data_IF_061754965709
#
_entry.id   IF_061754965709
#
_cell.length_a   1.000
_cell.length_b   1.000
_cell.length_c   1.000
_cell.angle_alpha   90.00
_cell.angle_beta   90.00
_cell.angle_gamma   90.00
#
_symmetry.space_group_name_H-M   'P 1'
#
loop_
_entity.id
_entity.type
_entity.pdbx_description
1 polymer ?
#
# COMPACT_ATOMS: atom_id res chain seq x y z
N UNK A 1 -30.45 24.70 -66.81
CA UNK A 1 -30.42 23.45 -66.16
C UNK A 1 -28.39 22.90 -65.30
N UNK A 2 -28.59 22.57 -64.44
CA UNK A 2 -27.63 22.10 -63.64
C UNK A 2 -28.02 20.37 -63.41
N UNK A 3 -26.88 19.86 -63.60
CA UNK A 3 -27.20 18.52 -63.22
C UNK A 3 -26.50 18.42 -61.71
N UNK A 4 -27.73 17.90 -61.49
CA UNK A 4 -27.39 16.43 -59.98
C UNK A 4 -26.83 16.86 -58.54
N UNK A 5 -27.81 16.91 -57.68
CA UNK A 5 -27.27 16.99 -56.73
C UNK A 5 -26.35 15.50 -55.91
N UNK A 6 -26.10 15.72 -54.94
CA UNK A 6 -25.11 14.76 -53.85
C UNK A 6 -25.58 13.14 -54.02
N UNK A 7 -24.47 12.36 -54.21
CA UNK A 7 -24.30 10.89 -53.21
C UNK A 7 -23.32 10.68 -52.80
N UNK A 8 -22.61 11.06 -51.96
CA UNK A 8 -21.79 10.57 -50.73
C UNK A 8 -22.45 9.08 -50.98
N UNK A 9 -21.86 7.92 -51.16
CA UNK A 9 -21.91 6.79 -51.25
C UNK A 9 -20.31 6.10 -51.17
N UNK A 10 -20.36 5.49 -50.01
CA UNK A 10 -19.46 5.12 -49.62
C UNK A 10 -18.25 5.42 -48.33
N UNK A 11 -19.28 5.10 -47.17
CA UNK A 11 -18.71 4.22 -45.54
C UNK A 11 -17.68 3.37 -46.08
N UNK A 12 -16.13 3.34 -46.11
CA UNK A 12 -15.49 2.81 -46.33
C UNK A 12 -15.58 0.99 -45.41
N UNK A 13 -15.92 0.49 -46.10
CA UNK A 13 -15.80 -1.03 -45.27
C UNK A 13 -14.63 -1.48 -44.09
N UNK A 14 -13.46 -0.63 -44.61
CA UNK A 14 -12.64 -1.14 -43.68
C UNK A 14 -13.02 -0.41 -42.06
N UNK A 15 -13.64 0.12 -41.96
CA UNK A 15 -14.02 0.80 -40.73
C UNK A 15 -14.88 0.52 -39.88
N UNK A 16 -15.86 -0.42 -39.99
CA UNK A 16 -16.95 -1.39 -39.51
C UNK A 16 -16.37 -2.80 -38.63
N UNK A 17 -14.62 -2.96 -38.95
CA UNK A 17 -13.89 -3.52 -37.89
C UNK A 17 -14.15 -2.98 -36.91
N UNK A 18 -14.27 -2.82 -35.96
CA UNK A 18 -14.35 -2.87 -34.53
C UNK A 18 -13.49 -4.16 -34.11
N UNK A 19 -11.91 -4.36 -34.14
CA UNK A 19 -11.62 -5.46 -33.51
C UNK A 19 -12.34 -5.88 -32.01
N UNK A 20 -12.97 -6.92 -32.26
CA UNK A 20 -13.21 -7.44 -30.47
C UNK A 20 -11.89 -7.22 -30.08
N UNK A 21 -11.57 -6.77 -28.58
CA UNK A 21 -10.46 -6.72 -27.79
C UNK A 21 -10.40 -8.32 -27.37
N UNK A 22 -9.24 -9.03 -27.24
CA UNK A 22 -9.34 -10.34 -26.98
C UNK A 22 -9.30 -9.65 -25.29
N UNK A 23 -9.54 -10.80 -24.49
CA UNK A 23 -9.96 -11.10 -23.49
C UNK A 23 -8.50 -10.53 -21.72
N UNK A 24 -7.65 -10.81 -22.96
CA UNK A 24 -6.52 -10.17 -22.31
C UNK A 24 -5.85 -8.34 -22.50
N UNK A 25 -6.52 -8.45 -23.57
CA UNK A 25 -6.92 -6.84 -24.13
C UNK A 25 -7.45 -6.27 -23.18
N UNK A 26 -8.49 -6.91 -23.19
CA UNK A 26 -9.68 -5.96 -21.95
C UNK A 26 -9.41 -6.04 -20.62
N UNK A 27 -8.84 -6.96 -20.58
CA UNK A 27 -8.26 -6.90 -18.87
C UNK A 27 -7.04 -6.27 -18.37
N UNK A 28 -6.27 -5.88 -19.36
CA UNK A 28 -4.98 -4.95 -19.52
C UNK A 28 -5.96 -3.84 -19.60
N UNK A 29 -6.64 -3.43 -20.05
CA UNK A 29 -7.64 -2.27 -20.72
C UNK A 29 -7.89 -1.68 -19.10
N UNK A 30 -8.64 -2.69 -18.35
CA UNK A 30 -9.90 -2.41 -17.42
C UNK A 30 -8.59 -2.56 -16.33
N UNK A 31 -7.28 -2.71 -16.10
CA UNK A 31 -6.24 -3.00 -15.02
C UNK A 31 -5.28 -1.42 -15.20
N UNK A 32 -5.74 -0.78 -16.46
CA UNK A 32 -4.98 0.66 -16.07
C UNK A 32 -6.13 1.65 -15.57
N UNK A 33 -7.46 1.58 -16.25
CA UNK A 33 -8.48 2.23 -16.14
C UNK A 33 -8.90 2.07 -14.22
N UNK A 34 -8.57 1.18 -13.52
CA UNK A 34 -8.52 0.97 -12.07
C UNK A 34 -7.18 1.62 -11.30
N UNK A 35 -5.79 1.47 -11.95
CA UNK A 35 -4.60 1.69 -11.78
C UNK A 35 -4.76 3.43 -11.83
N UNK A 36 -4.74 3.95 -13.06
CA UNK A 36 -5.07 5.49 -12.63
C UNK A 36 -6.02 5.79 -11.90
N UNK A 37 -7.24 5.39 -11.57
CA UNK A 37 -8.07 5.95 -10.40
C UNK A 37 -7.94 5.95 -9.07
N UNK A 38 -6.93 4.97 -8.79
CA UNK A 38 -6.72 4.73 -7.78
C UNK A 38 -5.40 5.24 -7.40
N UNK A 39 -4.69 5.83 -8.73
CA UNK A 39 -3.43 6.54 -8.38
C UNK A 39 -3.62 8.14 -8.64
N UNK A 40 -4.86 8.50 -8.66
CA UNK A 40 -5.26 9.97 -8.10
C UNK A 40 -5.62 10.64 -7.03
N UNK A 41 -6.06 8.83 -5.87
CA UNK A 41 -6.27 8.92 -4.55
C UNK A 41 -4.94 8.83 -4.41
N UNK A 42 -4.10 7.87 -4.61
CA UNK A 42 -2.48 8.23 -3.97
C UNK A 42 -2.14 9.22 -3.45
N UNK A 43 -2.76 10.52 -4.91
CA UNK A 43 -1.75 10.94 -4.93
C UNK A 43 -2.21 12.27 -3.89
N UNK A 44 -3.39 12.20 -3.76
CA UNK A 44 -4.18 12.72 -3.21
C UNK A 44 -3.66 12.77 -1.23
N UNK A 45 -4.11 11.14 -0.93
CA UNK A 45 -3.44 10.79 0.32
C UNK A 45 -1.51 11.33 0.40
N UNK A 46 -0.79 11.34 0.15
CA UNK A 46 0.50 12.04 -0.19
C UNK A 46 0.16 13.57 0.25
N UNK A 47 -0.74 14.42 -0.65
CA UNK A 47 -0.49 15.59 -1.08
C UNK A 47 -0.95 15.92 1.12
N UNK A 48 -2.27 15.05 1.31
CA UNK A 48 -3.06 16.08 2.62
C UNK A 48 -2.20 15.36 3.48
N UNK A 49 -1.28 14.04 3.85
CA UNK A 49 -0.97 13.80 4.53
C UNK A 49 0.84 14.11 4.54
N UNK A 50 1.63 13.82 3.78
CA UNK A 50 2.79 13.75 3.42
C UNK A 50 3.48 14.86 3.04
N UNK A 51 2.67 15.93 2.93
CA UNK A 51 3.29 17.51 1.99
C UNK A 51 4.21 17.74 3.22
N UNK A 52 3.84 17.74 4.72
CA UNK A 52 4.19 18.34 5.45
C UNK A 52 5.08 17.53 6.58
N UNK A 53 5.81 17.82 7.41
CA UNK A 53 7.01 17.07 8.67
C UNK A 53 5.39 16.29 9.46
N UNK A 54 6.33 15.12 10.08
CA UNK A 54 5.64 14.43 10.83
C UNK A 54 5.19 14.81 12.31
N UNK A 55 5.49 16.13 12.49
CA UNK A 55 5.39 16.70 13.33
C UNK A 55 3.89 17.35 13.25
N UNK A 56 3.63 17.83 12.31
CA UNK A 56 2.15 17.92 12.07
C UNK A 56 0.98 17.13 12.59
N UNK A 57 1.41 15.65 12.87
CA UNK A 57 0.49 14.49 13.22
C UNK A 57 0.53 14.72 14.80
N UNK A 58 -0.36 15.34 15.51
CA UNK A 58 0.18 15.99 16.88
C UNK A 58 -1.25 16.37 17.10
N UNK A 59 -1.76 16.55 18.34
CA UNK A 59 -3.40 16.56 19.28
C UNK A 59 -3.99 17.41 18.23
N UNK A 60 -3.04 18.81 17.97
CA UNK A 60 -3.89 19.86 17.60
C UNK A 60 -4.65 20.05 16.16
N UNK A 61 -3.72 19.01 15.46
CA UNK A 61 -4.38 18.47 13.97
C UNK A 61 -5.36 17.14 14.14
N UNK A 62 -5.43 16.66 15.56
CA UNK A 62 -6.14 15.45 15.46
C UNK A 62 -7.51 15.28 14.54
N UNK A 63 -8.74 16.25 15.01
CA UNK A 63 -9.42 16.31 14.55
C UNK A 63 -9.67 16.30 12.59
N UNK A 64 -9.12 16.90 12.45
CA UNK A 64 -8.81 17.18 10.69
C UNK A 64 -8.13 15.74 10.37
N UNK A 65 -7.05 15.45 11.13
CA UNK A 65 -6.54 13.93 10.23
C UNK A 65 -7.51 12.83 10.77
N UNK A 66 -8.04 12.51 11.73
CA UNK A 66 -9.47 11.81 11.92
C UNK A 66 -10.54 11.88 10.67
N UNK A 67 -10.63 13.48 10.06
CA UNK A 67 -11.83 13.38 9.00
C UNK A 67 -11.04 12.88 7.70
N UNK A 68 -9.72 13.03 7.88
CA UNK A 68 -9.07 13.27 6.02
C UNK A 68 -8.98 11.47 6.26
N UNK A 69 -8.64 10.83 7.60
CA UNK A 69 -8.56 9.33 7.15
C UNK A 69 -9.97 8.61 6.88
N UNK A 70 -11.04 9.01 7.55
CA UNK A 70 -12.46 8.66 6.79
C UNK A 70 -12.82 8.90 6.12
N UNK A 71 -12.92 9.92 5.58
CA UNK A 71 -12.90 10.43 4.09
C UNK A 71 -12.07 9.45 2.90
N UNK A 72 -10.61 8.91 3.23
CA UNK A 72 -9.85 8.50 2.06
C UNK A 72 -10.19 6.62 2.84
N UNK A 73 -10.62 6.31 3.63
CA UNK A 73 -11.02 5.45 3.89
C UNK A 73 -12.54 4.47 3.21
N UNK A 74 -13.13 5.69 3.60
CA UNK A 74 -14.12 5.59 2.06
C UNK A 74 -14.54 5.42 0.64
N UNK A 75 -13.67 6.27 0.48
CA UNK A 75 -13.03 6.59 -1.27
C UNK A 75 -12.34 5.33 -1.67
N UNK A 76 -11.79 4.50 -0.94
CA UNK A 76 -10.83 3.36 -1.48
C UNK A 76 -11.64 2.37 -1.12
N UNK A 77 -12.45 2.17 -0.01
CA UNK A 77 -13.66 0.98 -0.15
C UNK A 77 -14.98 1.31 -1.23
N UNK A 78 -14.75 2.45 -1.68
CA UNK A 78 -15.79 2.59 -2.83
C UNK A 78 -15.16 2.67 -4.28
N UNK A 79 -13.63 2.59 -4.70
CA UNK A 79 -12.87 2.34 -5.10
C UNK A 79 -13.17 0.45 -5.12
N UNK A 80 -12.85 -0.22 -4.50
CA UNK A 80 -12.12 -1.21 -4.20
C UNK A 80 -14.07 -2.18 -4.80
N UNK A 81 -14.88 -1.70 -4.64
CA UNK A 81 -16.27 -2.08 -5.11
C UNK A 81 -16.70 -1.92 -6.44
N UNK A 82 -16.18 -0.70 -6.73
CA UNK A 82 -16.24 -0.56 -8.53
C UNK A 82 -14.98 -1.21 -9.39
N UNK A 83 -14.11 -1.70 -8.71
CA UNK A 83 -12.94 -2.33 -10.28
C UNK A 83 -13.74 -3.99 -10.63
N UNK A 84 -13.36 -3.94 -11.73
CA UNK A 84 -14.21 -5.12 -12.32
C UNK A 84 -13.87 -6.69 -12.02
N UNK A 85 -15.14 -7.46 -11.79
CA UNK A 85 -15.07 -8.81 -11.11
C UNK A 85 -13.95 -9.51 -11.47
N UNK A 86 -12.63 -9.26 -12.78
CA UNK A 86 -12.10 -9.89 -12.79
C UNK A 86 -10.84 -9.52 -12.22
N UNK A 87 -10.82 -8.25 -11.99
CA UNK A 87 -9.44 -7.73 -11.05
C UNK A 87 -9.93 -7.68 -9.73
N UNK A 88 -11.16 -8.19 -9.29
CA UNK A 88 -10.96 -8.52 -7.51
C UNK A 88 -10.50 -9.31 -6.71
N UNK A 89 -10.39 -9.24 -5.33
CA UNK A 89 -8.80 -9.87 -4.95
C UNK A 89 -9.46 -9.99 -3.33
N UNK A 90 -9.67 -11.24 -3.29
CA UNK A 90 -9.98 -11.45 -1.45
C UNK A 90 -8.63 -10.85 -0.58
N UNK A 91 -9.18 -10.56 0.74
CA UNK A 91 -8.22 -10.10 1.27
C UNK A 91 -7.53 -11.25 2.20
N UNK A 92 -7.65 -12.22 2.15
CA UNK A 92 -6.79 -13.72 2.63
C UNK A 92 -6.10 -14.33 1.95
N UNK A 93 -6.00 -14.09 0.47
CA UNK A 93 -5.40 -15.09 -0.49
C UNK A 93 -4.89 -14.18 -1.24
N UNK A 94 -3.18 -14.63 -1.94
CA UNK A 94 -2.68 -14.51 -3.25
C UNK A 94 -3.33 -14.32 -3.91
N UNK A 95 -3.81 -13.22 -5.04
CA UNK A 95 -4.37 -13.70 -6.08
C UNK A 95 -4.18 -14.21 -7.21
N UNK A 96 -4.05 -15.18 -8.09
CA UNK A 96 -3.70 -15.80 -9.60
C UNK A 96 -3.29 -15.09 -10.51
N UNK A 97 -3.60 -13.89 -10.61
CA UNK A 97 -3.57 -12.88 -11.62
C UNK A 97 -2.88 -11.88 -11.34
N UNK A 98 -1.89 -11.43 -12.48
CA UNK A 98 -0.79 -11.01 -11.88
C UNK A 98 -1.47 -8.69 -11.85
N UNK A 99 -2.54 -8.77 -12.58
CA UNK A 99 -2.67 -7.31 -12.05
C UNK A 99 -3.79 -7.13 -10.62
N UNK A 100 -4.62 -8.48 -10.32
CA UNK A 100 -5.19 -8.45 -9.23
C UNK A 100 -4.27 -7.70 -7.85
N UNK A 101 -3.22 -8.78 -8.13
CA UNK A 101 -2.22 -8.84 -7.46
C UNK A 101 -1.03 -7.64 -7.42
N UNK A 102 -1.46 -6.70 -8.33
CA UNK A 102 -0.66 -5.54 -8.05
C UNK A 102 -1.75 -4.54 -7.43
N UNK A 103 -3.05 -4.53 -7.94
CA UNK A 103 -4.22 -3.81 -7.68
C UNK A 103 -4.02 -4.14 -5.71
N UNK A 104 -3.77 -4.97 -5.53
CA UNK A 104 -4.08 -5.35 -4.28
C UNK A 104 -3.10 -5.01 -3.51
N UNK A 105 -1.72 -4.84 -3.93
CA UNK A 105 -0.80 -4.37 -3.14
C UNK A 105 -0.48 -3.18 -3.02
N UNK A 106 -1.07 -2.40 -3.78
CA UNK A 106 -1.58 -0.82 -3.96
C UNK A 106 -2.48 -0.40 -3.32
N UNK A 107 -3.58 -1.34 -3.26
CA UNK A 107 -4.77 -1.20 -2.18
C UNK A 107 -4.38 -0.90 -0.16
N UNK A 108 -3.68 -1.88 0.08
CA UNK A 108 -3.34 -2.16 0.96
C UNK A 108 -2.15 -0.72 1.35
N UNK A 109 -1.32 -0.07 0.24
CA UNK A 109 -0.66 0.91 0.43
C UNK A 109 -1.02 1.68 1.07
N UNK A 110 -2.38 2.45 0.76
CA UNK A 110 -2.61 3.39 0.74
C UNK A 110 -3.51 3.24 2.13
N UNK A 111 -4.19 1.87 2.40
CA UNK A 111 -4.77 1.85 3.89
C UNK A 111 -3.36 2.02 4.54
N UNK A 112 -2.62 1.70 4.59
CA UNK A 112 -1.28 1.76 5.21
C UNK A 112 -0.79 3.58 5.74
N UNK A 113 -0.68 4.04 4.48
CA UNK A 113 -0.37 5.50 4.34
C UNK A 113 -1.49 6.37 5.11
N UNK A 114 -2.73 6.00 5.14
CA UNK A 114 -4.08 6.84 5.28
C UNK A 114 -3.66 6.41 7.28
N UNK A 115 -3.32 5.43 7.74
CA UNK A 115 -2.99 5.16 9.05
C UNK A 115 -1.64 5.51 9.42
N UNK A 116 -0.95 5.26 9.01
CA UNK A 116 0.55 5.73 9.44
C UNK A 116 0.70 7.02 10.17
N UNK A 117 0.25 7.76 10.14
CA UNK A 117 -0.01 9.01 11.09
C UNK A 117 -1.07 8.68 12.28
N UNK A 118 -1.50 7.64 13.01
CA UNK A 118 -1.83 7.60 13.68
C UNK A 118 -1.17 6.60 14.80
N UNK A 119 -0.42 5.91 13.69
CA UNK A 119 0.48 5.06 14.47
C UNK A 119 1.84 5.88 15.12
N UNK A 120 2.51 7.07 14.46
CA UNK A 120 3.39 7.99 14.81
C UNK A 120 2.49 8.66 16.16
N UNK A 121 1.39 8.85 15.51
CA UNK A 121 0.59 9.96 17.00
C UNK A 121 0.96 8.61 18.18
N UNK A 122 0.44 7.42 18.36
CA UNK A 122 0.61 6.87 19.24
C UNK A 122 1.57 6.31 20.23
N UNK A 123 2.81 6.23 19.31
CA UNK A 123 4.26 6.04 19.73
C UNK A 123 4.92 7.81 20.02
N UNK A 124 4.06 8.43 19.56
CA UNK A 124 5.12 9.75 20.20
C UNK A 124 4.50 10.71 21.03
N UNK A 125 2.88 10.42 21.34
CA UNK A 125 1.97 11.14 22.65
C UNK A 125 2.33 10.10 23.67
N UNK A 126 1.80 10.90 25.21
CA UNK A 126 1.80 10.53 26.14
C UNK A 126 0.68 9.47 26.75
N UNK A 127 0.65 8.54 27.51
CA UNK A 127 -0.33 7.70 27.78
C UNK A 127 -1.60 8.24 28.12
N UNK A 128 -1.89 9.20 28.45
CA UNK A 128 -3.02 9.75 29.05
C UNK A 128 -3.44 11.00 28.17
N UNK A 129 -3.23 10.79 26.83
CA UNK A 129 -3.54 11.48 25.86
C UNK A 129 -4.67 11.57 25.31
N UNK A 130 -5.75 12.48 25.18
CA UNK A 130 -7.38 12.61 25.11
C UNK A 130 -7.51 12.04 24.02
N UNK A 131 -6.71 11.69 22.85
CA UNK A 131 -6.86 11.42 21.53
C UNK A 131 -6.82 9.78 21.24
N UNK A 132 -6.08 9.64 22.50
CA UNK A 132 -5.54 8.22 22.35
C UNK A 132 -6.51 6.47 22.18
N UNK A 133 -7.79 6.89 22.60
CA UNK A 133 -8.94 5.91 21.97
C UNK A 133 -9.04 6.13 21.41
N UNK A 134 -9.12 7.15 19.98
CA UNK A 134 -9.85 6.76 18.53
C UNK A 134 -8.33 6.66 17.97
N UNK A 135 -7.19 6.94 18.45
CA UNK A 135 -6.09 6.33 17.84
C UNK A 135 -5.39 4.93 17.32
N UNK A 136 -5.65 4.74 18.29
CA UNK A 136 -5.27 2.91 18.81
C UNK A 136 -5.64 1.97 18.01
N UNK A 137 -7.19 2.11 17.71
CA UNK A 137 -7.65 0.93 16.75
C UNK A 137 -7.12 1.08 15.03
N UNK A 138 -7.19 2.45 14.45
CA UNK A 138 -6.21 3.01 13.70
C UNK A 138 -4.88 2.67 12.93
N UNK A 139 -4.09 2.71 14.83
CA UNK A 139 -2.58 2.52 14.37
C UNK A 139 -2.64 1.11 14.75
N UNK A 140 -3.59 0.02 15.30
CA UNK A 140 -3.51 -1.51 15.40
C UNK A 140 -3.35 -2.13 13.75
N UNK A 141 -4.68 -1.12 13.00
CA UNK A 141 -4.97 -1.14 11.73
C UNK A 141 -3.60 -1.28 10.91
N UNK A 142 -2.88 0.01 10.88
CA UNK A 142 -1.62 0.04 10.51
C UNK A 142 -0.86 -0.81 10.55
N UNK A 143 -0.17 -1.27 11.60
CA UNK A 143 0.71 -2.25 11.92
C UNK A 143 0.15 -4.46 11.09
N UNK A 144 -1.50 -4.37 10.97
CA UNK A 144 -2.20 -5.00 10.53
C UNK A 144 -1.57 -5.25 9.48
N UNK A 145 -1.10 -3.94 8.45
CA UNK A 145 -1.62 -3.47 7.06
C UNK A 145 -0.21 -3.63 6.55
N UNK A 146 0.74 -3.42 7.59
CA UNK A 146 2.19 -3.55 7.09
C UNK A 146 2.59 -4.91 7.24
N UNK A 147 2.21 -5.55 8.08
CA UNK A 147 2.03 -7.34 8.14
C UNK A 147 1.22 -8.45 6.78
N UNK A 148 0.52 -7.23 6.35
CA UNK A 148 -0.10 -8.02 4.68
C UNK A 148 0.37 -7.41 3.70
N UNK A 149 1.26 -6.00 3.98
CA UNK A 149 2.08 -5.59 2.52
C UNK A 149 3.65 -6.47 2.72
N UNK A 150 4.18 -6.80 4.05
CA UNK A 150 5.29 -7.68 3.88
C UNK A 150 5.03 -8.98 3.67
N UNK A 151 3.85 -9.76 3.73
CA UNK A 151 3.54 -11.17 2.71
C UNK A 151 3.49 -11.00 1.39
N UNK A 152 2.41 -9.92 1.13
CA UNK A 152 2.67 -9.71 -0.08
C UNK A 152 3.60 -9.65 -1.35
N UNK A 153 4.38 -8.65 -0.16
CA UNK A 153 5.91 -8.20 -1.02
C UNK A 153 6.64 -9.33 -1.36
N UNK A 154 6.96 -10.12 -0.30
CA UNK A 154 7.62 -11.18 -0.74
C UNK A 154 7.25 -12.37 -1.99
N UNK A 155 6.33 -11.96 -2.38
CA UNK A 155 5.30 -13.24 -3.44
C UNK A 155 6.00 -12.00 -4.68
N UNK A 156 6.71 -11.23 -4.86
CA UNK A 156 7.21 -10.37 -5.82
C UNK A 156 7.93 -11.18 -6.60
N UNK A 157 8.01 -11.22 -8.15
CA UNK A 157 8.77 -11.51 -9.10
C UNK A 157 9.71 -10.71 -9.44
N UNK A 158 10.71 -10.44 -10.26
CA UNK A 158 11.50 -9.61 -11.27
C UNK A 158 10.73 -8.70 -12.10
N UNK A 159 10.20 -7.61 -11.37
CA UNK A 159 9.56 -6.54 -12.61
C UNK A 159 10.38 -5.07 -12.38
N UNK A 160 10.02 -3.88 -12.91
CA UNK A 160 10.62 -2.36 -12.77
C UNK A 160 10.38 -2.02 -12.25
N UNK A 161 9.52 -2.51 -10.60
CA UNK A 161 9.15 -2.15 -9.79
C UNK A 161 10.20 -2.55 -8.21
N UNK A 162 10.52 -3.32 -8.50
CA UNK A 162 10.48 -4.48 -7.34
C UNK A 162 11.39 -3.84 -6.13
N UNK A 163 12.68 -2.88 -6.71
CA UNK A 163 13.28 -2.27 -5.69
C UNK A 163 12.44 -1.05 -4.35
N UNK A 164 11.67 -0.57 -5.12
CA UNK A 164 10.49 0.22 -4.45
C UNK A 164 9.84 -0.90 -3.80
N UNK A 165 9.44 -2.17 -4.11
CA UNK A 165 8.47 -3.04 -2.86
C UNK A 165 9.53 -3.34 -2.25
N UNK A 166 10.91 -3.66 -2.38
CA UNK A 166 11.49 -4.38 -1.22
C UNK A 166 11.65 -3.48 -0.38
N UNK A 167 11.96 -1.90 -0.11
CA UNK A 167 12.52 -0.72 0.34
C UNK A 167 10.52 -0.82 0.82
N UNK A 168 9.65 -0.84 0.62
CA UNK A 168 8.75 -0.42 1.06
C UNK A 168 8.31 -1.85 2.46
N UNK A 169 8.79 -3.24 1.77
CA UNK A 169 8.75 -4.41 3.04
C UNK A 169 9.02 -3.68 4.19
N UNK A 170 10.78 -2.95 3.32
CA UNK A 170 11.67 -2.59 4.83
C UNK A 170 10.80 -1.66 5.86
N UNK A 171 10.51 -0.42 5.37
CA UNK A 171 9.72 0.50 5.76
C UNK A 171 8.35 0.01 6.74
N UNK A 172 7.01 -1.19 6.14
CA UNK A 172 6.75 -1.77 7.08
C UNK A 172 7.30 -2.47 8.44
N UNK A 173 8.64 -3.39 8.04
CA UNK A 173 9.47 -3.86 9.21
C UNK A 173 9.43 -3.30 10.26
N UNK A 174 10.23 -1.70 9.57
CA UNK A 174 10.52 -0.87 10.83
C UNK A 174 9.83 -0.05 11.71
N UNK A 175 8.25 -0.23 10.96
CA UNK A 175 7.34 -0.05 12.04
C UNK A 175 6.76 -0.51 12.78
N UNK A 176 6.85 -2.10 12.52
CA UNK A 176 6.60 -2.91 13.43
C UNK A 176 7.59 -3.56 14.77
N UNK A 177 9.04 -2.50 14.35
CA UNK A 177 9.90 -2.39 15.06
C UNK A 177 9.54 -1.76 15.97
N UNK A 178 9.27 -0.23 15.87
CA UNK A 178 9.12 0.62 16.25
C UNK A 178 8.00 0.50 17.69
N UNK A 179 6.95 0.11 16.77
CA UNK A 179 5.78 -0.23 17.53
C UNK A 179 6.43 -1.54 18.74
N UNK A 180 6.84 -2.42 18.59
CA UNK A 180 7.55 -3.20 19.49
C UNK A 180 8.35 -2.68 20.48
N UNK A 181 9.53 -1.84 19.81
CA UNK A 181 10.19 -0.63 21.06
C UNK A 181 9.22 0.23 22.31
N UNK A 182 7.69 0.21 21.88
CA UNK A 182 6.84 0.59 22.93
C UNK A 182 6.09 0.24 23.39
N UNK A 183 6.32 -1.21 22.91
CA UNK A 183 5.42 -2.17 24.11
C UNK A 183 3.52 -1.52 23.11
N UNK A 184 3.42 -1.52 21.93
CA UNK A 184 2.41 -1.16 21.07
C UNK A 184 1.56 -2.48 20.62
N UNK A 185 2.56 -3.33 20.17
CA UNK A 185 2.43 -4.87 19.21
C UNK A 185 1.89 -5.69 19.60
N UNK A 186 1.85 -5.90 21.23
CA UNK A 186 0.73 -7.26 21.66
C UNK A 186 -0.59 -7.42 21.62
N UNK A 187 -1.50 -8.69 21.15
CA UNK A 187 -0.87 -9.78 20.61
C UNK A 187 -1.17 -9.68 19.00
N UNK A 188 -1.19 -8.28 18.33
CA UNK A 188 -1.60 -8.37 16.77
C UNK A 188 -0.80 -8.35 15.99
N UNK A 189 0.22 -8.74 15.47
CA UNK A 189 1.34 -9.06 14.90
C UNK A 189 2.05 -9.28 15.43
N UNK A 190 2.77 -10.68 14.81
CA UNK A 190 4.15 -11.64 14.51
C UNK A 190 4.88 -10.85 14.10
N UNK A 191 5.14 -9.72 14.61
CA UNK A 191 6.29 -8.86 14.41
C UNK A 191 7.95 -9.63 14.20
N UNK A 192 8.18 -10.43 14.39
CA UNK A 192 9.56 -10.90 14.26
C UNK A 192 9.35 -11.59 13.36
N UNK A 193 8.02 -12.78 12.90
CA UNK A 193 8.09 -13.82 11.90
C UNK A 193 8.07 -12.49 10.50
N UNK A 194 7.73 -11.44 10.64
CA UNK A 194 7.65 -10.46 9.88
C UNK A 194 8.93 -10.25 9.32
N UNK A 195 9.35 -9.33 10.11
CA UNK A 195 11.08 -9.06 9.85
C UNK A 195 12.01 -10.46 9.33
N UNK A 196 11.53 -11.42 9.61
CA UNK A 196 12.52 -12.78 9.12
C UNK A 196 11.54 -12.80 7.23
N UNK A 197 10.63 -12.71 7.32
CA UNK A 197 9.97 -12.36 5.87
C UNK A 197 10.48 -11.72 5.31
N UNK A 198 10.99 -10.08 5.30
CA UNK A 198 11.48 -8.95 5.03
C UNK A 198 13.15 -9.14 4.88
N UNK A 199 13.68 -9.85 5.80
CA UNK A 199 15.15 -10.34 5.58
C UNK A 199 15.49 -10.70 4.58
N UNK A 200 14.87 -12.39 4.33
CA UNK A 200 14.58 -13.46 3.23
C UNK A 200 14.57 -12.46 1.74
N UNK A 201 13.37 -11.76 2.20
CA UNK A 201 12.93 -11.11 0.74
C UNK A 201 14.13 -10.07 0.25
N UNK A 202 14.86 -9.66 0.85
CA UNK A 202 16.05 -8.43 0.63
C UNK A 202 16.89 -9.47 0.53
N UNK A 203 17.70 -10.64 0.78
CA UNK A 203 18.47 -11.48 0.19
C UNK A 203 18.20 -12.14 -1.06
N UNK A 204 16.82 -11.95 -1.47
CA UNK A 204 17.06 -12.60 -2.84
C UNK A 204 17.23 -11.37 -3.99
N UNK A 205 17.07 -10.22 -3.47
CA UNK A 205 17.76 -8.87 -4.21
C UNK A 205 18.55 -8.11 -4.16
N UNK A 206 19.61 -8.44 -2.99
CA UNK A 206 20.57 -7.63 -2.26
C UNK A 206 21.78 -7.47 -3.53
N UNK A 207 22.23 -8.96 -3.95
CA UNK A 207 23.13 -9.14 -5.02
C UNK A 207 23.09 -7.90 -6.18
N UNK A 208 22.31 -7.39 -6.42
CA UNK A 208 21.36 -6.61 -7.78
C UNK A 208 21.29 -5.09 -7.37
N UNK A 209 21.84 -4.65 -6.03
CA UNK A 209 20.87 -3.64 -5.34
C UNK A 209 21.80 -3.82 -3.50
N UNK A 210 22.84 -3.11 -3.82
CA UNK A 210 24.02 -3.22 -2.86
C UNK A 210 23.63 -2.13 -1.46
N UNK A 211 22.51 -1.25 -1.61
CA UNK A 211 21.71 -0.19 -0.74
C UNK A 211 20.69 -1.75 0.09
N UNK A 212 20.41 -2.44 -0.74
CA UNK A 212 19.26 -3.38 0.06
C UNK A 212 20.10 -4.47 0.76
N UNK A 213 21.74 -4.75 0.57
CA UNK A 213 22.21 -5.44 1.73
C UNK A 213 23.06 -4.57 2.93
N UNK A 214 22.96 -3.33 2.60
CA UNK A 214 23.04 -2.51 3.76
C UNK A 214 21.81 -2.24 4.85
N UNK A 215 20.97 -1.99 3.84
CA UNK A 215 19.21 -2.06 5.08
C UNK A 215 19.20 -3.28 5.45
N UNK A 216 19.39 -4.43 5.10
CA UNK A 216 19.29 -5.67 5.37
C UNK A 216 19.96 -5.73 6.50
N UNK A 217 21.34 -5.58 7.14
CA UNK A 217 21.93 -5.76 8.01
C UNK A 217 21.56 -4.74 9.26
N UNK A 218 21.23 -3.34 8.77
CA UNK A 218 21.20 -2.37 9.86
C UNK A 218 19.36 -2.75 10.49
N UNK A 219 18.44 -3.46 9.33
CA UNK A 219 17.50 -4.26 9.66
C UNK A 219 17.66 -5.37 11.04
N UNK A 220 18.79 -5.84 10.84
CA UNK A 220 19.20 -7.51 11.34
C UNK A 220 19.52 -6.59 12.74
N UNK A 221 20.38 -5.68 13.03
CA UNK A 221 21.25 -5.04 14.23
C UNK A 221 19.94 -4.05 15.11
N UNK A 222 18.96 -3.71 14.23
CA UNK A 222 18.26 -2.77 15.09
C UNK A 222 16.80 -4.21 15.71
N UNK A 223 16.73 -5.16 15.15
CA UNK A 223 16.02 -6.65 14.74
C UNK A 223 16.68 -7.18 16.88
N UNK A 224 17.87 -7.54 16.30
CA UNK A 224 18.93 -7.64 17.65
C UNK A 224 18.96 -7.00 18.74
N UNK A 225 19.17 -5.75 18.76
CA UNK A 225 19.52 -4.88 19.83
C UNK A 225 17.79 -4.32 20.45
N UNK A 226 16.56 -5.11 19.70
CA UNK A 226 15.55 -5.25 20.29
C UNK A 226 15.01 -6.16 21.17
N UNK A 227 15.48 -7.14 20.56
CA UNK A 227 15.47 -8.88 21.45
C UNK A 227 16.41 -8.66 22.16
N UNK A 228 17.25 -7.71 22.87
CA UNK A 228 18.19 -7.56 23.94
C UNK A 228 17.99 -6.80 25.47
N UNK A 229 17.05 -5.64 24.46
CA UNK A 229 16.30 -4.88 25.35
C UNK A 229 15.19 -5.36 25.83
N UNK A 230 14.43 -6.39 25.16
CA UNK A 230 12.85 -6.91 26.21
C UNK A 230 13.50 -8.18 26.69
N UNK A 231 14.86 -8.45 26.85
CA UNK A 231 15.30 -9.49 27.86
C UNK A 231 15.60 -8.69 29.27
N UNK A 232 15.54 -7.59 29.30
CA UNK A 232 15.72 -6.73 30.91
C UNK A 232 14.46 -6.34 31.55
N UNK A 233 13.70 -6.95 30.70
CA UNK A 233 12.07 -6.33 31.38
C UNK A 233 11.30 -7.39 31.92
N UNK A 234 12.10 -8.30 32.57
CA UNK A 234 11.46 -9.51 33.59
C UNK A 234 11.67 -9.07 35.01
#
# INVERSE_FOLDING_TARGET
>A
MPPGGSTITGLDPLLTQNPSLSPEEERSWLYYLAEISLRRIMNRILEEFYSRRETWWNSNNFSLLLAQYRSFLDELILWRQHIPHQLQFDEATIPGNEFAFFLKGRYYMCHEWIQRPFLYYILHQPPNDLHRVDAVPIAQKCLQNCSTLITIFSHHHRHGAIWSVVRRSLSCALLLLAAARKGFEEPLVDWKAQIEITLQTMAKWEREAIDLQWAKRVLQDIMQVTLDGQGFAV
#
